data_IF_170312020422
#
_entry.id   IF_170312020422
#
_cell.length_a   1.000
_cell.length_b   1.000
_cell.length_c   1.000
_cell.angle_alpha   90.00
_cell.angle_beta   90.00
_cell.angle_gamma   90.00
#
_symmetry.space_group_name_H-M   'P 1'
#
loop_
_entity.id
_entity.type
_entity.pdbx_description
1 polymer ?
#
# COMPACT_ATOMS: atom_id res chain seq x y z
N UNK A 1 14.57 -42.07 14.93
CA UNK A 1 14.18 -40.08 15.53
C UNK A 1 14.17 -40.24 13.73
N UNK A 2 13.01 -39.44 12.78
CA UNK A 2 12.73 -38.95 11.78
C UNK A 2 13.15 -37.60 11.68
N UNK A 3 14.54 -37.05 11.03
CA UNK A 3 14.96 -36.09 11.35
C UNK A 3 14.16 -35.10 10.70
N UNK A 4 13.68 -35.03 9.61
CA UNK A 4 12.55 -34.25 9.20
C UNK A 4 11.76 -33.43 10.04
N UNK A 5 11.45 -34.30 11.15
CA UNK A 5 10.28 -33.63 12.22
C UNK A 5 10.73 -32.54 12.74
N UNK A 6 12.19 -32.04 13.37
CA UNK A 6 12.86 -31.07 13.52
C UNK A 6 13.26 -29.83 12.82
N UNK A 7 13.05 -30.00 11.81
CA UNK A 7 13.33 -29.11 10.54
C UNK A 7 12.06 -27.97 10.64
N UNK A 8 11.95 -26.89 10.75
CA UNK A 8 11.44 -25.55 10.37
C UNK A 8 11.59 -25.27 9.19
N UNK A 9 10.69 -25.76 8.37
CA UNK A 9 10.85 -24.70 6.57
C UNK A 9 9.77 -23.66 6.52
N UNK A 10 8.20 -23.72 6.86
CA UNK A 10 7.74 -22.21 7.21
C UNK A 10 6.53 -22.65 7.54
N UNK A 11 5.72 -21.64 8.33
CA UNK A 11 4.58 -21.73 8.88
C UNK A 11 3.81 -20.91 9.08
N UNK A 12 2.02 -21.27 8.85
CA UNK A 12 1.28 -19.73 9.06
C UNK A 12 0.97 -19.48 10.49
N UNK A 13 0.86 -18.23 10.80
CA UNK A 13 1.18 -17.37 11.87
C UNK A 13 0.37 -16.53 11.81
N UNK A 14 0.07 -15.90 13.12
CA UNK A 14 -0.38 -14.32 13.73
C UNK A 14 0.36 -13.53 14.51
N UNK A 15 0.24 -11.91 13.68
CA UNK A 15 1.01 -11.06 14.11
C UNK A 15 0.29 -10.75 15.62
N UNK A 16 1.21 -10.42 16.65
CA UNK A 16 1.18 -10.38 17.89
C UNK A 16 1.54 -9.11 18.24
N UNK A 17 2.42 -8.48 17.68
CA UNK A 17 2.69 -7.03 17.75
C UNK A 17 3.41 -6.37 16.31
N UNK A 18 3.62 -5.31 16.21
CA UNK A 18 4.16 -4.80 14.87
C UNK A 18 4.99 -3.63 15.42
N UNK A 19 6.63 -3.50 15.38
CA UNK A 19 7.16 -1.88 14.95
C UNK A 19 7.41 -1.53 14.19
N UNK A 20 6.70 -0.55 13.45
CA UNK A 20 7.07 0.22 12.20
C UNK A 20 8.25 0.54 11.97
N UNK A 21 9.19 1.44 13.28
CA UNK A 21 10.45 1.64 13.28
C UNK A 21 11.55 0.99 12.76
N UNK A 22 11.19 -0.17 13.11
CA UNK A 22 12.00 -1.37 12.97
C UNK A 22 11.66 -2.51 11.94
N UNK A 23 10.49 -2.33 11.57
CA UNK A 23 9.88 -3.53 10.52
C UNK A 23 9.86 -4.69 11.12
N UNK A 24 9.42 -5.14 12.36
CA UNK A 24 9.96 -6.36 12.77
C UNK A 24 7.93 -6.69 13.73
N UNK A 25 8.54 -8.05 13.53
CA UNK A 25 6.76 -8.51 14.34
C UNK A 25 7.52 -9.25 15.18
N UNK A 26 6.66 -9.16 16.64
CA UNK A 26 6.64 -10.31 17.22
C UNK A 26 5.32 -11.75 16.60
N UNK A 27 5.35 -12.80 15.93
CA UNK A 27 4.84 -13.65 15.39
C UNK A 27 4.42 -15.06 16.70
N UNK A 28 3.47 -15.23 16.39
CA UNK A 28 3.17 -16.64 16.84
C UNK A 28 2.46 -17.88 15.68
N UNK A 29 3.20 -18.78 15.74
CA UNK A 29 2.76 -19.97 14.47
C UNK A 29 1.20 -20.51 14.90
N UNK A 30 0.30 -20.67 13.93
CA UNK A 30 -1.28 -20.81 14.29
C UNK A 30 -1.32 -22.29 14.10
N UNK A 31 -0.39 -23.25 13.59
CA UNK A 31 -0.93 -24.50 13.82
C UNK A 31 -0.06 -25.36 14.83
N UNK A 32 -0.48 -25.97 15.91
CA UNK A 32 0.13 -26.60 17.21
C UNK A 32 1.06 -28.23 16.20
N UNK A 33 2.31 -28.28 16.87
CA UNK A 33 3.07 -29.78 16.80
C UNK A 33 2.22 -31.01 17.31
N UNK A 34 1.91 -32.13 16.76
CA UNK A 34 1.26 -33.25 17.47
C UNK A 34 2.63 -34.07 16.70
N UNK A 35 2.71 -34.89 18.40
CA UNK A 35 3.99 -35.43 18.29
C UNK A 35 3.62 -37.57 18.27
N UNK A 36 4.17 -38.11 17.97
CA UNK A 36 4.00 -39.45 17.77
C UNK A 36 3.29 -39.96 19.24
N UNK A 37 3.64 -39.61 20.53
CA UNK A 37 2.71 -40.04 21.49
C UNK A 37 1.85 -39.65 21.31
N UNK A 38 0.70 -38.32 20.44
CA UNK A 38 -0.24 -37.86 20.54
C UNK A 38 -0.31 -36.59 21.68
N UNK A 39 1.01 -36.36 22.25
CA UNK A 39 1.30 -34.92 23.09
C UNK A 39 0.87 -34.06 21.95
N UNK A 40 -0.03 -32.81 22.39
CA UNK A 40 0.45 -31.59 21.52
C UNK A 40 1.27 -30.48 22.10
N UNK A 41 2.55 -29.83 21.48
CA UNK A 41 2.94 -29.04 21.85
C UNK A 41 2.70 -27.80 21.16
N UNK A 42 2.29 -26.84 22.26
CA UNK A 42 1.79 -25.22 21.15
C UNK A 42 3.06 -24.92 20.99
N UNK A 43 2.48 -23.24 20.37
CA UNK A 43 3.59 -22.55 19.62
C UNK A 43 4.12 -21.36 20.54
N UNK A 44 5.15 -21.27 20.44
CA UNK A 44 5.81 -20.75 21.00
C UNK A 44 5.83 -19.14 20.36
N UNK A 45 5.70 -17.64 20.98
CA UNK A 45 5.95 -17.04 20.06
C UNK A 45 7.38 -16.03 19.87
N UNK A 46 7.82 -15.76 18.76
CA UNK A 46 8.88 -15.65 17.81
C UNK A 46 8.80 -14.27 18.05
N UNK A 47 10.02 -13.94 18.48
CA UNK A 47 10.44 -12.28 18.64
C UNK A 47 11.15 -11.54 17.21
N UNK A 48 11.69 -10.22 17.74
CA UNK A 48 12.34 -9.81 16.41
C UNK A 48 12.40 -10.07 15.11
N UNK A 49 11.23 -10.49 14.42
CA UNK A 49 11.21 -11.29 13.16
C UNK A 49 10.96 -9.93 11.77
N UNK A 50 11.79 -10.16 10.92
CA UNK A 50 12.04 -8.95 9.82
C UNK A 50 10.54 -9.16 8.86
N UNK A 51 9.89 -8.19 8.62
CA UNK A 51 8.81 -8.21 7.97
C UNK A 51 9.41 -7.76 6.31
N UNK A 52 8.89 -9.00 5.50
CA UNK A 52 9.43 -8.76 4.08
C UNK A 52 8.57 -7.88 3.64
N UNK A 53 8.48 -7.20 3.32
CA UNK A 53 7.96 -5.99 2.03
C UNK A 53 8.60 -6.04 1.02
N UNK A 54 8.13 -5.17 -0.24
CA UNK A 54 8.68 -5.16 -1.62
C UNK A 54 9.28 -3.88 -1.31
N UNK A 55 10.81 -4.38 -1.52
CA UNK A 55 11.65 -2.62 -1.02
C UNK A 55 12.82 -3.02 -2.32
N UNK A 56 13.15 -1.78 -2.56
CA UNK A 56 14.50 -1.66 -3.48
C UNK A 56 15.46 -0.46 -3.16
N UNK A 57 16.99 -0.21 -3.52
CA UNK A 57 17.44 1.48 -3.22
C UNK A 57 17.65 1.52 -2.14
N UNK A 58 17.43 0.54 -1.05
CA UNK A 58 17.53 1.09 0.04
C UNK A 58 18.95 1.65 0.44
N UNK A 59 20.18 1.64 0.01
CA UNK A 59 21.61 2.66 0.04
C UNK A 59 20.78 3.95 -0.72
N UNK A 60 20.24 3.66 -1.47
CA UNK A 60 19.75 5.35 -2.60
C UNK A 60 18.33 6.09 -1.79
N UNK A 61 17.35 6.37 -2.68
CA UNK A 61 16.29 6.77 -1.86
C UNK A 61 15.26 5.91 -1.47
N UNK A 62 15.45 4.47 -0.87
CA UNK A 62 14.58 3.63 -0.47
C UNK A 62 13.34 3.65 -1.36
N UNK A 63 13.34 2.56 -2.39
CA UNK A 63 11.64 2.28 -2.76
C UNK A 63 11.18 1.13 -1.89
N UNK A 64 9.75 1.66 -1.20
CA UNK A 64 8.76 0.31 -0.68
C UNK A 64 7.65 0.59 -0.87
N UNK A 65 6.84 -0.59 -0.98
CA UNK A 65 5.65 -0.32 -0.55
C UNK A 65 5.12 -1.16 1.05
N UNK A 66 4.69 -0.56 2.28
CA UNK A 66 4.53 -1.35 3.18
C UNK A 66 2.98 -1.53 3.48
N UNK A 67 2.82 -2.23 4.15
CA UNK A 67 1.35 -2.39 5.28
C UNK A 67 0.81 -1.95 6.39
N UNK A 68 -0.50 -1.38 6.80
CA UNK A 68 -0.22 -0.87 8.19
C UNK A 68 -0.58 -2.24 8.84
N UNK A 69 0.18 -2.86 9.59
CA UNK A 69 0.27 -4.59 9.81
C UNK A 69 -0.21 -4.27 11.71
N UNK A 70 -1.24 -4.94 12.13
CA UNK A 70 -1.84 -4.99 13.43
C UNK A 70 -1.67 -6.48 13.80
N UNK A 71 -1.93 -6.30 15.67
CA UNK A 71 -2.51 -7.53 15.85
C UNK A 71 -3.50 -8.19 15.76
N UNK A 72 -3.07 -9.50 15.20
CA UNK A 72 -4.36 -10.14 15.16
C UNK A 72 -4.30 -10.53 13.29
N UNK A 73 -3.36 -10.30 12.42
CA UNK A 73 -3.06 -9.94 10.91
C UNK A 73 -2.59 -11.36 11.03
N UNK A 74 -2.71 -12.13 9.88
CA UNK A 74 -2.51 -13.28 9.32
C UNK A 74 -1.24 -13.05 8.66
N UNK A 75 0.14 -13.80 8.87
CA UNK A 75 1.24 -14.27 8.38
C UNK A 75 1.59 -15.48 7.90
N UNK A 76 2.81 -15.42 7.02
CA UNK A 76 3.58 -16.58 6.73
C UNK A 76 4.94 -16.35 7.17
N UNK A 77 5.80 -17.42 7.99
CA UNK A 77 6.70 -17.61 8.88
C UNK A 77 7.85 -18.40 7.72
N UNK A 78 8.96 -17.94 7.14
CA UNK A 78 9.57 -18.84 6.27
C UNK A 78 11.24 -18.94 7.65
N UNK A 79 11.53 -19.78 7.90
CA UNK A 79 12.56 -20.15 8.49
C UNK A 79 13.71 -20.11 8.03
N UNK A 80 15.30 -19.83 8.02
CA UNK A 80 16.56 -19.68 7.15
C UNK A 80 17.46 -20.86 7.81
N UNK A 81 17.50 -21.68 6.84
CA UNK A 81 18.51 -22.49 7.37
C UNK A 81 20.18 -22.14 8.04
N UNK A 82 20.24 -20.96 8.15
CA UNK A 82 21.21 -20.51 9.06
C UNK A 82 20.79 -19.12 10.11
N UNK A 83 21.63 -19.12 11.10
CA UNK A 83 21.09 -18.08 11.88
C UNK A 83 21.25 -16.68 11.52
N UNK A 84 21.15 -15.89 12.01
CA UNK A 84 20.58 -14.42 11.11
C UNK A 84 20.73 -13.17 12.08
N UNK A 85 21.27 -13.33 12.89
CA UNK A 85 21.93 -12.59 14.00
C UNK A 85 23.13 -12.15 13.47
N UNK A 86 24.23 -12.16 12.79
CA UNK A 86 25.11 -11.69 12.14
C UNK A 86 24.73 -11.22 11.06
N UNK A 87 24.28 -11.89 10.19
CA UNK A 87 23.82 -10.82 9.08
C UNK A 87 22.62 -9.83 9.46
N UNK A 88 21.82 -9.75 10.11
CA UNK A 88 20.88 -8.32 10.95
C UNK A 88 21.65 -7.65 11.64
N UNK A 89 23.34 -7.91 11.72
CA UNK A 89 24.04 -6.33 12.13
C UNK A 89 24.72 -5.67 10.88
N UNK A 90 24.49 -6.67 9.74
CA UNK A 90 24.82 -5.64 8.43
C UNK A 90 26.44 -6.63 8.21
N UNK A 91 26.73 -8.06 9.06
CA UNK A 91 28.14 -8.51 8.49
C UNK A 91 27.87 -9.65 7.30
N UNK A 92 28.67 -10.22 6.20
CA UNK A 92 28.71 -10.71 5.83
C UNK A 92 29.73 -12.11 6.22
N UNK A 93 29.99 -12.36 7.20
CA UNK A 93 30.68 -13.21 7.29
C UNK A 93 29.79 -14.38 7.68
N UNK A 94 30.78 -15.84 7.98
CA UNK A 94 29.71 -17.03 8.79
C UNK A 94 29.12 -16.60 9.84
N UNK A 95 28.32 -17.33 10.16
CA UNK A 95 27.49 -16.87 11.36
C UNK A 95 28.41 -18.48 12.18
N UNK A 96 28.26 -17.31 13.56
CA UNK A 96 29.57 -17.98 14.58
C UNK A 96 28.53 -18.79 15.21
N UNK A 97 27.04 -18.69 15.32
CA UNK A 97 25.68 -19.96 15.67
C UNK A 97 25.47 -20.99 14.58
N UNK A 98 26.23 -22.47 15.29
CA UNK A 98 25.69 -23.51 14.14
C UNK A 98 24.40 -23.68 13.87
N UNK A 99 23.62 -23.47 14.68
CA UNK A 99 21.81 -23.05 14.46
C UNK A 99 21.74 -23.33 13.24
N UNK A 100 20.91 -24.05 12.49
CA UNK A 100 20.26 -24.27 11.69
C UNK A 100 18.53 -24.49 11.55
N UNK A 101 17.87 -24.02 10.53
CA UNK A 101 16.23 -24.35 10.98
C UNK A 101 15.28 -23.70 11.85
N UNK A 102 16.13 -22.97 12.52
CA UNK A 102 15.77 -22.71 14.35
C UNK A 102 14.23 -21.53 14.08
N UNK A 103 13.54 -21.76 15.40
CA UNK A 103 12.44 -20.91 15.08
C UNK A 103 12.53 -19.27 15.25
N UNK A 104 13.59 -18.80 16.05
CA UNK A 104 14.07 -17.52 16.05
C UNK A 104 14.67 -17.26 14.76
N UNK A 105 15.31 -18.05 13.22
CA UNK A 105 15.36 -17.51 12.35
C UNK A 105 14.72 -17.17 11.41
N UNK A 106 13.71 -16.23 11.54
CA UNK A 106 11.95 -16.26 10.85
C UNK A 106 12.61 -14.73 9.81
N UNK A 107 11.91 -14.72 8.53
CA UNK A 107 11.71 -13.81 7.96
C UNK A 107 9.45 -13.98 8.03
N UNK A 108 9.04 -12.53 8.11
CA UNK A 108 7.76 -13.00 8.09
C UNK A 108 7.38 -12.09 7.08
N UNK A 109 6.17 -12.57 6.11
CA UNK A 109 5.53 -12.36 4.75
C UNK A 109 4.01 -12.04 5.23
N UNK A 110 3.45 -10.62 5.17
CA UNK A 110 2.58 -10.30 5.80
C UNK A 110 0.81 -10.83 4.51
N UNK A 111 0.71 -11.39 5.17
CA UNK A 111 -0.83 -11.95 4.48
C UNK A 111 -1.22 -13.57 4.84
N UNK A 112 -2.09 -14.33 4.06
CA UNK A 112 -2.07 -16.16 4.73
C UNK A 112 -3.20 -15.84 5.22
N UNK A 113 -3.86 -14.97 5.48
CA UNK A 113 -5.23 -15.25 6.65
C UNK A 113 -5.83 -16.36 6.44
N UNK A 114 -6.60 -17.83 7.15
CA UNK A 114 -7.04 -18.89 7.09
C UNK A 114 -8.49 -18.84 5.90
N UNK A 115 -9.15 -17.07 6.48
CA UNK A 115 -10.18 -16.80 5.19
C UNK A 115 -9.57 -15.33 4.62
N UNK A 116 -9.30 -15.61 3.17
CA UNK A 116 -8.89 -14.34 2.54
C UNK A 116 -9.71 -13.54 2.65
N UNK A 117 -9.82 -12.22 2.15
CA UNK A 117 -10.92 -11.25 1.34
C UNK A 117 -11.08 -11.38 -0.25
N UNK A 118 -12.08 -10.93 -0.40
CA UNK A 118 -12.38 -10.89 -2.02
C UNK A 118 -10.91 -10.21 -2.34
N UNK A 119 -11.07 -10.57 -3.32
CA UNK A 119 -9.60 -9.95 -4.46
C UNK A 119 -10.52 -9.66 -5.77
N UNK A 120 -9.82 -8.36 -6.40
CA UNK A 120 -10.51 -7.72 -7.43
C UNK A 120 -10.10 -8.51 -8.96
N UNK A 121 -10.34 -9.54 -9.25
CA UNK A 121 -10.37 -10.74 -10.29
C UNK A 121 -9.78 -10.09 -11.63
N UNK A 122 -9.84 -9.07 -11.90
CA UNK A 122 -9.83 -8.71 -13.27
C UNK A 122 -8.73 -7.47 -13.09
N UNK A 123 -8.77 -6.15 -12.83
CA UNK A 123 -7.99 -5.27 -12.02
C UNK A 123 -6.40 -5.55 -11.29
N UNK A 124 -5.83 -5.00 -11.88
CA UNK A 124 -4.76 -4.07 -10.66
C UNK A 124 -4.86 -3.48 -9.89
N UNK A 125 -5.08 -4.03 -8.24
CA UNK A 125 -6.04 -2.93 -7.19
C UNK A 125 -4.89 -3.09 -6.10
N UNK A 126 -4.99 -1.80 -5.52
CA UNK A 126 -4.73 -1.28 -4.41
C UNK A 126 -5.79 -0.43 -3.64
N UNK A 127 -6.06 -1.12 -2.48
CA UNK A 127 -7.23 -1.13 -1.78
C UNK A 127 -6.77 -0.70 0.09
N UNK A 128 -7.16 -0.07 0.55
CA UNK A 128 -7.24 0.16 1.86
C UNK A 128 -8.60 0.95 2.20
N UNK A 129 -9.65 -0.10 3.12
CA UNK A 129 -10.88 0.43 3.53
C UNK A 129 -11.94 0.70 2.46
N UNK A 130 -12.57 1.85 2.19
CA UNK A 130 -13.46 2.02 0.66
C UNK A 130 -12.32 2.47 -0.09
N UNK A 131 -11.37 3.21 0.02
CA UNK A 131 -10.59 3.67 -1.13
C UNK A 131 -9.53 2.49 -1.95
N UNK A 132 -10.07 2.93 -3.49
CA UNK A 132 -9.22 1.92 -4.41
C UNK A 132 -8.56 3.13 -5.38
N UNK A 133 -7.27 2.38 -5.53
CA UNK A 133 -6.42 2.62 -7.07
C UNK A 133 -6.40 1.11 -7.75
N UNK A 134 -7.21 1.32 -8.97
CA UNK A 134 -7.39 0.79 -10.68
C UNK A 134 -6.42 0.37 -11.80
N UNK A 135 -6.25 -0.28 -11.40
CA UNK A 135 -5.55 -0.55 -13.24
C UNK A 135 -6.21 -1.69 -14.27
N UNK A 136 -6.86 -1.47 -15.21
CA UNK A 136 -7.59 -1.98 -15.90
C UNK A 136 -6.84 -2.82 -17.16
N UNK A 137 -7.01 -4.05 -17.38
CA UNK A 137 -6.33 -4.77 -18.73
C UNK A 137 -6.30 -3.98 -20.05
N UNK A 138 -7.37 -2.85 -20.43
CA UNK A 138 -7.30 -1.25 -20.88
C UNK A 138 -6.25 -0.28 -21.01
N UNK A 139 -5.90 -0.81 -19.62
CA UNK A 139 -4.62 0.33 -19.06
C UNK A 139 -5.45 1.67 -18.80
N UNK A 140 -6.97 1.65 -18.46
CA UNK A 140 -7.62 2.55 -18.05
C UNK A 140 -7.19 2.77 -16.27
N UNK A 141 -6.85 3.65 -15.80
CA UNK A 141 -6.55 4.16 -14.13
C UNK A 141 -7.83 4.40 -13.69
N UNK A 142 -8.30 3.90 -12.51
CA UNK A 142 -9.48 4.79 -11.65
C UNK A 142 -8.63 5.16 -10.02
N UNK A 143 -9.25 5.91 -9.85
CA UNK A 143 -9.03 6.26 -8.17
C UNK A 143 -10.64 6.49 -7.97
N UNK A 144 -10.99 5.84 -6.95
CA UNK A 144 -12.24 5.25 -6.25
C UNK A 144 -11.81 5.68 -4.56
N UNK A 145 -12.37 7.06 -3.74
CA UNK A 145 -11.97 7.31 -3.05
C UNK A 145 -13.28 8.42 -2.46
N UNK A 146 -13.34 7.94 -0.73
CA UNK A 146 -14.70 9.42 -0.02
C UNK A 146 -13.95 10.81 -0.65
N UNK A 147 -12.63 10.80 -0.29
CA UNK A 147 -11.99 12.14 -0.80
C UNK A 147 -10.51 11.78 -1.20
N UNK A 148 -10.71 12.74 -2.01
CA UNK A 148 -8.84 12.97 -2.82
C UNK A 148 -7.99 14.24 -2.26
N UNK A 149 -6.83 14.43 -2.33
CA UNK A 149 -6.33 15.25 -2.05
C UNK A 149 -4.84 15.50 -3.48
N UNK A 150 -4.76 16.38 -3.67
CA UNK A 150 -3.08 16.50 -4.47
C UNK A 150 -2.69 17.84 -4.33
N UNK A 151 -1.56 17.50 -3.33
CA UNK A 151 -0.75 18.24 -3.19
C UNK A 151 0.72 18.35 -3.65
N UNK A 152 1.26 19.22 -4.70
CA UNK A 152 2.25 19.51 -5.55
C UNK A 152 2.47 21.21 -5.64
N UNK A 153 3.59 21.32 -5.48
CA UNK A 153 4.23 22.49 -6.29
C UNK A 153 3.40 22.98 -7.66
N UNK A 154 3.41 22.09 -8.35
CA UNK A 154 2.22 22.49 -9.56
C UNK A 154 2.01 20.84 -10.58
N UNK A 155 0.63 21.09 -10.46
CA UNK A 155 0.19 19.97 -11.37
C UNK A 155 -0.16 20.10 -12.56
N UNK A 156 -0.22 19.74 -13.47
CA UNK A 156 -0.29 19.78 -15.07
C UNK A 156 -1.41 18.15 -15.37
N UNK A 157 -2.32 18.48 -16.20
CA UNK A 157 -3.22 17.64 -16.96
C UNK A 157 -3.17 18.07 -18.24
N UNK A 158 -2.47 16.97 -18.86
CA UNK A 158 -2.41 17.01 -20.38
C UNK A 158 -3.62 16.02 -21.19
N UNK A 159 -5.09 16.91 -21.77
CA UNK A 159 -5.67 16.44 -22.36
C UNK A 159 -7.42 17.25 -21.80
N UNK A 160 -8.26 16.96 -22.12
CA UNK A 160 -9.71 17.50 -21.54
C UNK A 160 -10.17 17.06 -20.10
N UNK A 161 -10.81 17.88 -19.62
CA UNK A 161 -10.65 17.68 -17.94
C UNK A 161 -12.69 17.76 -17.63
N UNK A 162 -12.85 16.91 -17.27
CA UNK A 162 -14.37 17.30 -16.95
C UNK A 162 -14.58 16.97 -15.52
N UNK A 163 -15.40 17.67 -15.37
CA UNK A 163 -15.64 18.29 -13.61
C UNK A 163 -17.44 18.03 -13.24
N UNK A 164 -17.62 17.11 -12.71
CA UNK A 164 -18.92 16.89 -12.28
C UNK A 164 -19.20 17.75 -11.12
N UNK A 165 -19.10 19.07 -10.75
CA UNK A 165 -19.17 19.28 -9.51
C UNK A 165 -18.66 20.79 -9.51
N UNK A 166 -19.36 21.84 -8.55
CA UNK A 166 -18.56 23.12 -8.48
C UNK A 166 -16.85 23.31 -8.26
N UNK A 167 -16.41 24.46 -9.39
CA UNK A 167 -15.30 24.55 -9.18
C UNK A 167 -15.02 25.92 -8.46
N UNK A 168 -13.85 25.57 -7.76
CA UNK A 168 -13.32 27.07 -6.65
C UNK A 168 -11.90 27.02 -6.73
N UNK A 169 -11.81 28.64 -7.15
CA UNK A 169 -9.99 28.74 -7.65
C UNK A 169 -9.53 30.12 -6.47
N UNK A 170 -8.15 29.85 -5.99
CA UNK A 170 -8.33 31.02 -4.61
C UNK A 170 -7.48 32.09 -5.80
N UNK A 171 -6.79 32.07 -7.07
CA UNK A 171 -5.64 32.62 -8.01
C UNK A 171 -6.62 32.29 -9.31
N UNK A 172 -5.85 33.43 -9.65
CA UNK A 172 -6.39 33.80 -11.17
C UNK A 172 -6.38 32.52 -12.59
N UNK A 173 -7.41 32.01 -13.13
CA UNK A 173 -8.02 31.14 -13.89
C UNK A 173 -7.43 32.20 -15.47
N UNK A 174 -6.77 31.38 -16.17
CA UNK A 174 -6.35 31.50 -17.68
C UNK A 174 -6.70 30.87 -18.42
N UNK A 175 -7.58 31.19 -19.62
CA UNK A 175 -8.11 30.37 -20.54
C UNK A 175 -7.89 31.52 -21.90
N UNK A 176 -6.89 30.40 -23.06
CA UNK A 176 -6.43 30.70 -24.20
C UNK A 176 -7.52 30.54 -25.23
N UNK A 177 -8.81 29.82 -25.09
CA UNK A 177 -10.13 29.89 -25.85
C UNK A 177 -10.82 30.23 -25.07
N UNK A 178 -12.58 30.35 -25.76
CA UNK A 178 -13.56 31.22 -24.46
C UNK A 178 -14.03 30.44 -23.38
N UNK A 179 -14.93 30.97 -22.75
CA UNK A 179 -15.48 30.74 -21.31
C UNK A 179 -16.73 30.96 -21.83
N UNK A 180 -17.68 29.44 -21.59
CA UNK A 180 -19.00 29.02 -21.85
C UNK A 180 -19.83 29.20 -20.84
N UNK A 181 -20.33 30.46 -20.14
CA UNK A 181 -21.10 30.01 -18.78
C UNK A 181 -22.95 30.08 -18.93
N UNK A 182 -23.76 27.97 -18.87
CA UNK A 182 -24.58 28.28 -19.70
C UNK A 182 -25.26 28.63 -21.08
N UNK A 183 -24.00 28.20 -21.59
CA UNK A 183 -24.50 28.32 -23.14
C UNK A 183 -23.74 30.42 -23.74
N UNK A 184 -23.40 31.10 -22.82
CA UNK A 184 -23.27 32.24 -23.30
C UNK A 184 -21.58 32.35 -23.36
N UNK A 185 -21.06 32.77 -24.30
CA UNK A 185 -19.56 32.95 -24.25
C UNK A 185 -19.22 34.43 -23.62
N UNK A 186 -17.93 34.13 -23.11
CA UNK A 186 -17.65 35.45 -21.93
C UNK A 186 -16.82 36.03 -22.84
N UNK A 187 -16.34 35.99 -23.73
CA UNK A 187 -15.30 36.68 -24.70
C UNK A 187 -16.28 37.27 -25.83
N UNK A 188 -17.29 37.17 -26.17
CA UNK A 188 -18.39 37.61 -26.78
C UNK A 188 -19.93 38.29 -25.90
N UNK A 189 -19.91 38.29 -24.90
CA UNK A 189 -21.34 38.69 -24.06
C UNK A 189 -21.37 39.89 -23.92
N UNK A 190 -22.90 40.52 -24.48
CA UNK A 190 -23.03 41.81 -23.97
C UNK A 190 -24.05 42.17 -23.21
N UNK A 191 -24.20 43.63 -22.79
CA UNK A 191 -25.12 43.74 -21.75
C UNK A 191 -26.35 45.15 -22.58
N UNK A 192 -27.32 44.98 -21.76
CA UNK A 192 -28.28 46.22 -22.13
C UNK A 192 -28.42 47.33 -21.17
N UNK A 193 -28.11 48.17 -22.16
CA UNK A 193 -27.56 49.85 -21.00
C UNK A 193 -29.42 49.92 -20.52
N UNK A 194 -29.39 50.12 -19.38
CA UNK A 194 -30.11 50.68 -18.84
C UNK A 194 -30.74 52.78 -18.72
N UNK A 195 -30.90 52.44 -19.73
CA UNK A 195 -31.26 54.02 -20.50
C UNK A 195 -31.89 54.56 -22.11
N UNK A 196 -31.71 53.10 -23.14
CA UNK A 196 -31.46 54.24 -24.44
C UNK A 196 -32.42 52.93 -25.13
N UNK A 197 -31.91 52.21 -24.93
CA UNK A 197 -32.86 50.23 -25.77
C UNK A 197 -31.13 50.06 -26.40
N UNK A 198 -30.42 50.59 -26.43
CA UNK A 198 -29.48 50.29 -27.47
C UNK A 198 -28.36 49.19 -26.69
N UNK A 199 -27.72 48.75 -27.26
CA UNK A 199 -26.55 47.55 -27.61
C UNK A 199 -25.44 48.07 -26.65
N UNK A 200 -24.53 47.67 -25.81
CA UNK A 200 -23.67 48.42 -24.68
C UNK A 200 -22.45 47.69 -25.78
N UNK A 201 -20.81 48.26 -25.98
CA UNK A 201 -19.99 48.26 -26.60
C UNK A 201 -19.70 46.88 -25.92
N UNK A 202 -18.55 45.91 -26.94
CA UNK A 202 -18.31 44.55 -26.40
C UNK A 202 -17.21 44.76 -25.04
N UNK A 203 -17.44 43.80 -24.12
CA UNK A 203 -16.72 43.54 -22.96
C UNK A 203 -15.35 43.92 -23.40
N UNK A 204 -14.47 44.19 -23.02
CA UNK A 204 -13.18 44.76 -23.61
C UNK A 204 -11.93 43.59 -22.62
#
# INVERSE_FOLDING_TARGET
MNELEDINVALPAKVVSYDAATVRVVAKPAIPKRLASGEVLGTPQIVNVPVMFPMADIGGAVAQITLPVKPGDGCFLIFSQRSLENWLSGSSDAPDDPRMFDLSDAFCFIGGNAKSPSADGENLCIKYGSGSIKIAPSGDITIDAPSTTINAPTNTINGDVQINGAVSTSSTITAQGDIVGNGISLGGHTHMEQGDGKPTSVAQ
#
